data_IF_175064479596
#
_entry.id   IF_175064479596
#
_cell.length_a   1.000
_cell.length_b   1.000
_cell.length_c   1.000
_cell.angle_alpha   90.00
_cell.angle_beta   90.00
_cell.angle_gamma   90.00
#
_symmetry.space_group_name_H-M   'P 1'
#
loop_
_entity.id
_entity.type
_entity.pdbx_description
1 polymer ?
#
# COMPACT_ATOMS: atom_id res chain seq x y z
N UNK A 1 -8.52 -35.94 -11.65
CA UNK A 1 -8.71 -34.52 -11.36
C UNK A 1 -8.28 -33.93 -9.93
N UNK A 2 -7.66 -35.18 -9.12
CA UNK A 2 -7.61 -34.73 -7.66
C UNK A 2 -6.07 -33.97 -7.59
N UNK A 3 -4.77 -34.46 -7.82
CA UNK A 3 -3.48 -34.26 -7.98
C UNK A 3 -3.38 -32.80 -8.37
N UNK A 4 -3.81 -32.06 -9.45
CA UNK A 4 -3.30 -30.82 -9.45
C UNK A 4 -4.37 -30.07 -8.58
N UNK A 5 -5.13 -30.05 -7.97
CA UNK A 5 -5.99 -29.17 -6.85
C UNK A 5 -4.49 -28.55 -5.54
N UNK A 6 -3.45 -29.96 -5.40
CA UNK A 6 -3.02 -29.52 -3.83
C UNK A 6 -1.62 -28.71 -4.62
N UNK A 7 -1.32 -28.41 -5.74
CA UNK A 7 0.14 -27.45 -6.11
C UNK A 7 -0.22 -26.12 -6.34
N UNK A 8 -0.94 -25.76 -5.76
CA UNK A 8 -1.94 -24.54 -5.85
C UNK A 8 -1.11 -23.17 -4.62
N UNK A 9 -1.20 -23.89 -3.58
CA UNK A 9 -0.28 -23.28 -2.07
C UNK A 9 0.53 -23.85 -1.59
N UNK A 10 1.44 -23.63 -1.03
CA UNK A 10 2.82 -24.00 -0.11
C UNK A 10 2.08 -23.89 1.16
N UNK A 11 2.42 -24.48 1.90
CA UNK A 11 2.04 -24.78 3.27
C UNK A 11 2.73 -23.82 4.27
N UNK A 12 3.80 -23.15 3.68
CA UNK A 12 4.26 -21.64 4.61
C UNK A 12 3.15 -20.53 4.40
N UNK A 13 2.36 -20.60 3.21
CA UNK A 13 1.11 -19.35 2.99
C UNK A 13 -0.33 -20.00 3.83
N UNK A 14 -0.11 -21.06 4.33
CA UNK A 14 -1.55 -21.78 4.94
C UNK A 14 -1.89 -21.22 5.95
N UNK A 15 -1.17 -20.41 6.83
CA UNK A 15 -1.96 -19.86 8.18
C UNK A 15 -1.25 -18.04 8.37
N UNK A 16 -0.71 -17.59 9.42
CA UNK A 16 -0.13 -15.79 8.99
C UNK A 16 0.81 -16.09 8.74
N UNK A 17 1.08 -15.05 7.52
CA UNK A 17 2.24 -15.26 6.68
C UNK A 17 3.63 -14.33 7.67
N UNK A 18 4.50 -14.24 7.68
CA UNK A 18 5.54 -14.26 8.56
C UNK A 18 5.95 -12.73 7.72
N UNK A 19 6.60 -11.97 8.56
CA UNK A 19 7.18 -10.46 7.76
C UNK A 19 6.20 -9.52 7.45
N UNK A 20 4.71 -9.72 6.75
CA UNK A 20 4.24 -9.10 5.99
C UNK A 20 3.57 -7.60 7.36
N UNK A 21 3.71 -7.94 8.21
CA UNK A 21 3.11 -6.96 9.37
C UNK A 21 4.91 -5.65 9.26
N UNK A 22 5.74 -6.57 9.24
CA UNK A 22 7.16 -5.71 9.46
C UNK A 22 7.12 -5.09 8.36
N UNK A 23 6.90 -5.39 6.72
CA UNK A 23 6.60 -4.95 5.91
C UNK A 23 5.95 -3.73 5.77
N UNK A 24 4.35 -3.88 6.36
CA UNK A 24 3.61 -3.00 6.31
C UNK A 24 4.67 -1.39 7.24
N UNK A 25 4.97 -2.25 8.42
CA UNK A 25 5.46 -1.06 9.51
C UNK A 25 6.58 -0.10 8.44
N UNK A 26 7.59 -1.05 7.82
CA UNK A 26 8.48 0.00 6.87
C UNK A 26 7.70 0.51 5.69
N UNK A 27 6.91 0.40 5.13
CA UNK A 27 5.73 1.08 4.23
C UNK A 27 5.89 2.26 5.14
N UNK A 28 4.48 2.25 5.84
CA UNK A 28 4.08 3.41 6.38
C UNK A 28 5.31 4.21 6.76
N UNK A 29 6.69 3.66 7.44
CA UNK A 29 7.41 4.42 8.21
C UNK A 29 7.84 5.37 7.43
N UNK A 30 8.30 4.79 6.00
CA UNK A 30 9.08 5.51 4.15
C UNK A 30 8.03 6.80 4.45
N UNK A 31 6.74 6.10 4.33
CA UNK A 31 5.63 7.59 4.13
C UNK A 31 6.05 8.72 4.95
N UNK A 32 5.87 8.36 6.29
CA UNK A 32 6.14 9.51 7.37
C UNK A 32 7.40 9.87 7.33
N UNK A 33 8.79 9.40 6.71
CA UNK A 33 9.28 10.08 6.37
C UNK A 33 9.89 11.30 5.73
N UNK A 34 9.33 10.27 4.44
CA UNK A 34 9.22 11.84 3.15
C UNK A 34 8.13 12.89 3.49
N UNK A 35 7.48 12.44 4.38
CA UNK A 35 6.42 13.90 4.81
C UNK A 35 7.04 14.42 5.99
N UNK A 36 7.32 14.22 6.79
CA UNK A 36 8.06 14.61 7.77
C UNK A 36 9.29 15.67 7.23
N UNK A 37 9.90 15.21 6.19
CA UNK A 37 11.29 15.86 5.50
C UNK A 37 10.91 17.18 5.37
N UNK A 38 9.34 17.29 5.25
CA UNK A 38 8.95 19.12 4.26
C UNK A 38 8.56 19.61 5.26
N UNK A 39 8.02 19.14 6.75
CA UNK A 39 7.53 20.02 7.83
C UNK A 39 8.56 20.88 8.92
N UNK A 40 7.74 22.01 9.39
CA UNK A 40 8.88 22.93 10.10
C UNK A 40 9.37 22.44 11.31
N UNK A 41 10.65 23.00 11.27
CA UNK A 41 11.45 22.29 12.69
C UNK A 41 12.53 20.76 12.54
N UNK A 42 11.83 20.26 11.50
CA UNK A 42 12.58 19.04 10.70
C UNK A 42 14.25 19.50 10.50
N UNK A 43 15.01 17.97 10.33
CA UNK A 43 16.45 18.30 11.25
C UNK A 43 16.57 18.94 9.42
N UNK A 44 17.59 19.47 8.75
CA UNK A 44 17.90 20.01 7.71
C UNK A 44 18.12 19.16 6.67
N UNK A 45 19.11 18.22 7.35
CA UNK A 45 19.65 17.35 6.24
C UNK A 45 18.28 16.40 5.54
N UNK A 46 17.12 15.86 6.15
CA UNK A 46 16.04 15.50 5.63
C UNK A 46 15.53 16.24 4.76
N UNK A 47 15.94 17.83 4.51
CA UNK A 47 14.95 18.82 3.14
C UNK A 47 15.62 18.27 1.90
N UNK A 48 15.82 17.02 1.62
CA UNK A 48 16.06 16.49 -0.10
C UNK A 48 15.07 15.28 -0.38
N UNK A 49 15.33 15.69 -1.60
CA UNK A 49 14.69 15.39 -2.87
C UNK A 49 14.34 13.21 -2.60
N UNK A 50 15.75 13.22 -2.40
CA UNK A 50 15.80 11.59 -2.02
C UNK A 50 15.03 11.36 -0.69
N UNK A 51 14.87 12.26 0.28
CA UNK A 51 13.86 11.77 1.32
C UNK A 51 12.72 11.85 1.39
N UNK A 52 12.39 13.13 1.11
CA UNK A 52 10.56 13.38 0.54
C UNK A 52 10.18 12.51 -0.48
N UNK A 53 11.11 11.82 -1.59
CA UNK A 53 10.50 10.85 -2.48
C UNK A 53 10.46 9.41 -1.92
N UNK A 54 10.47 9.02 -0.51
CA UNK A 54 10.51 7.95 0.20
C UNK A 54 9.00 7.53 0.72
N UNK A 55 8.30 8.53 0.78
CA UNK A 55 6.74 8.32 0.65
C UNK A 55 6.37 7.41 -0.45
N UNK A 56 6.58 8.16 -1.76
CA UNK A 56 6.46 7.43 -2.94
C UNK A 56 6.48 5.88 -2.81
N UNK A 57 7.73 5.49 -2.54
CA UNK A 57 8.73 3.84 -2.23
C UNK A 57 7.91 3.33 -1.47
N UNK A 58 7.14 3.55 -0.12
CA UNK A 58 6.58 3.46 0.96
C UNK A 58 4.84 3.33 0.02
N UNK A 59 4.52 3.86 -0.38
CA UNK A 59 2.88 3.06 -0.90
C UNK A 59 2.84 2.09 -2.23
N UNK A 60 3.99 2.07 -2.72
CA UNK A 60 4.59 0.80 -3.98
C UNK A 60 4.54 -0.26 -2.65
N UNK A 61 5.61 -0.32 -2.18
CA UNK A 61 5.44 -1.44 -1.00
C UNK A 61 3.84 -2.04 -0.77
N UNK A 62 3.26 -0.72 -0.10
CA UNK A 62 1.86 -1.36 -0.02
C UNK A 62 0.76 -1.62 -0.88
N UNK A 63 1.02 -0.93 -2.03
CA UNK A 63 0.01 -1.71 -3.80
C UNK A 63 0.54 -3.16 -3.41
N UNK A 64 2.15 -3.50 -3.32
CA UNK A 64 2.69 -4.95 -4.14
C UNK A 64 2.00 -6.18 -2.84
N UNK A 65 2.17 -5.42 -1.29
CA UNK A 65 1.77 -6.06 -0.76
C UNK A 65 0.03 -6.39 -0.75
N UNK A 66 -0.44 -5.48 -1.36
CA UNK A 66 -2.22 -5.21 -1.22
C UNK A 66 -2.51 -6.74 -2.28
N UNK A 67 -1.42 -6.41 -3.15
CA UNK A 67 -1.90 -7.74 -4.62
C UNK A 67 -1.28 -8.97 -4.11
N UNK A 68 -0.36 -9.19 -3.71
CA UNK A 68 0.03 -10.64 -2.84
C UNK A 68 -0.76 -10.91 -1.99
N UNK A 69 -0.96 -10.27 -0.54
CA UNK A 69 -1.84 -10.57 0.28
C UNK A 69 -4.20 -11.13 -0.28
N UNK A 70 -3.89 -10.05 -1.03
CA UNK A 70 -5.48 -10.44 -1.67
C UNK A 70 -5.34 -11.64 -2.41
N UNK A 71 -4.45 -12.11 -3.05
CA UNK A 71 -4.37 -13.18 -4.25
C UNK A 71 -4.07 -14.18 -3.46
N UNK A 72 -3.36 -13.96 -2.22
CA UNK A 72 -2.92 -15.50 -1.70
C UNK A 72 -3.83 -15.92 -0.84
N UNK A 73 -5.12 -14.92 -0.58
CA UNK A 73 -5.76 -15.31 0.42
C UNK A 73 -6.85 -15.87 -0.36
N UNK A 74 -7.61 -15.63 -1.69
CA UNK A 74 -8.51 -15.70 -2.59
C UNK A 74 -7.84 -17.36 -3.03
N UNK A 75 -6.44 -17.29 -3.64
CA UNK A 75 -6.29 -18.37 -3.94
C UNK A 75 -6.41 -19.82 -2.26
N UNK A 76 -5.92 -19.57 -1.53
CA UNK A 76 -6.22 -20.16 -0.04
C UNK A 76 -7.72 -20.57 0.22
N UNK A 77 -8.93 -19.58 -0.37
CA UNK A 77 -10.41 -19.76 0.00
C UNK A 77 -10.74 -20.43 -1.76
N UNK A 78 -10.33 -20.50 -2.49
CA UNK A 78 -10.62 -21.33 -4.04
C UNK A 78 -10.00 -22.69 -3.20
N UNK A 79 -8.61 -22.93 -2.82
CA UNK A 79 -8.62 -24.13 -2.43
C UNK A 79 -8.89 -25.07 -1.38
N UNK A 80 -9.23 -24.21 -0.51
CA UNK A 80 -10.41 -24.95 0.65
C UNK A 80 -11.72 -25.51 0.26
N UNK A 81 -11.87 -24.35 -0.69
CA UNK A 81 -13.84 -24.67 -0.75
C UNK A 81 -14.07 -24.46 -2.34
N UNK A 82 -12.98 -24.54 -2.82
CA UNK A 82 -13.31 -24.81 -4.62
C UNK A 82 -13.92 -23.80 -5.45
N UNK A 83 -14.18 -22.84 -4.66
CA UNK A 83 -14.35 -21.10 -5.29
C UNK A 83 -14.11 -19.85 -4.38
N UNK A 84 -14.64 -18.94 -4.52
CA UNK A 84 -13.99 -17.79 -4.03
C UNK A 84 -15.65 -17.03 -4.01
N UNK A 85 -15.95 -17.06 -2.86
CA UNK A 85 -17.09 -16.06 -2.26
C UNK A 85 -16.89 -14.83 -2.02
N UNK A 86 -17.69 -13.83 -3.63
CA UNK A 86 -17.10 -12.55 -3.71
C UNK A 86 -17.82 -11.68 -2.52
N UNK A 87 -18.99 -11.59 -2.32
CA UNK A 87 -19.75 -11.49 -0.74
C UNK A 87 -19.25 -11.63 0.24
N UNK A 88 -18.53 -12.72 0.69
CA UNK A 88 -17.87 -12.76 2.27
C UNK A 88 -16.68 -12.10 1.76
N UNK A 89 -15.74 -11.75 0.78
CA UNK A 89 -14.31 -11.44 0.56
C UNK A 89 -14.94 -9.46 0.71
N UNK A 90 -15.65 -9.27 -0.08
CA UNK A 90 -16.05 -7.53 -0.25
C UNK A 90 -16.52 -7.26 1.48
N UNK A 91 -17.14 -8.16 2.24
CA UNK A 91 -17.26 -7.57 3.51
C UNK A 91 -16.76 -7.78 4.31
N UNK A 92 -15.62 -9.09 4.51
CA UNK A 92 -14.45 -8.61 5.11
C UNK A 92 -13.71 -7.83 4.88
N UNK A 93 -12.97 -6.91 3.81
CA UNK A 93 -12.70 -5.58 3.43
C UNK A 93 -13.40 -4.34 3.70
N UNK A 94 -14.78 -4.47 3.35
CA UNK A 94 -15.63 -3.09 4.31
C UNK A 94 -15.22 -2.82 5.42
N UNK A 95 -15.58 -3.68 6.35
CA UNK A 95 -14.95 -4.08 8.15
C UNK A 95 -13.77 -3.53 8.22
N UNK A 96 -12.60 -4.00 7.48
CA UNK A 96 -11.72 -3.39 7.52
C UNK A 96 -10.94 -2.11 7.36
N UNK A 97 -12.34 -1.64 6.82
CA UNK A 97 -11.08 -0.15 5.49
C UNK A 97 -12.82 0.90 5.63
N UNK A 98 -13.48 0.91 5.54
CA UNK A 98 -14.68 1.93 5.42
C UNK A 98 -14.83 2.44 6.93
N UNK A 99 -14.52 1.69 7.83
CA UNK A 99 -15.40 2.80 9.09
C UNK A 99 -14.12 3.64 9.54
N UNK A 100 -12.80 3.72 9.35
CA UNK A 100 -11.54 4.37 9.71
C UNK A 100 -11.25 5.25 8.45
N UNK A 101 -11.32 4.78 7.67
CA UNK A 101 -11.61 5.59 6.44
C UNK A 101 -12.65 6.88 6.13
N UNK A 102 -14.32 6.27 6.69
CA UNK A 102 -15.46 7.18 6.77
C UNK A 102 -14.82 8.42 7.93
N UNK A 103 -14.41 7.62 9.16
CA UNK A 103 -14.52 8.43 10.41
C UNK A 103 -13.13 9.33 10.09
N UNK A 104 -12.60 9.19 9.31
CA UNK A 104 -11.05 10.14 8.99
C UNK A 104 -11.78 11.26 8.09
N UNK A 105 -12.46 11.00 6.95
CA UNK A 105 -13.26 11.63 6.15
C UNK A 105 -14.13 12.74 6.58
N UNK A 106 -15.11 12.21 7.75
CA UNK A 106 -16.15 12.80 8.27
C UNK A 106 -15.71 13.86 9.60
N UNK A 107 -14.62 13.26 9.85
CA UNK A 107 -13.83 14.28 10.62
C UNK A 107 -12.98 15.48 10.41
N UNK A 108 -12.78 15.08 9.14
CA UNK A 108 -12.03 16.41 8.54
C UNK A 108 -13.31 17.44 7.63
N UNK A 109 -14.16 16.58 7.31
CA UNK A 109 -14.76 17.57 7.10
C UNK A 109 -16.00 18.88 8.29
N UNK A 110 -16.24 17.75 9.34
CA UNK A 110 -16.49 18.29 10.20
C UNK A 110 -15.60 19.43 10.74
N UNK A 111 -14.03 19.16 10.89
CA UNK A 111 -12.83 20.38 11.43
C UNK A 111 -13.23 21.58 10.37
N UNK A 112 -13.30 21.51 9.16
CA UNK A 112 -13.57 22.41 7.91
C UNK A 112 -15.08 22.97 8.12
N UNK A 113 -16.13 22.39 8.42
CA UNK A 113 -17.18 23.20 8.88
C UNK A 113 -17.18 23.78 10.07
N UNK A 114 -16.53 24.05 10.79
CA UNK A 114 -15.95 24.39 12.23
C UNK A 114 -15.33 25.47 12.00
N UNK A 115 -14.33 25.53 10.76
CA UNK A 115 -13.55 26.45 10.32
C UNK A 115 -11.96 26.35 11.15
N UNK A 116 -11.76 25.16 11.49
CA UNK A 116 -10.57 25.07 12.17
C UNK A 116 -9.27 24.46 10.86
N UNK A 117 -9.96 24.19 9.94
CA UNK A 117 -8.99 24.00 8.69
C UNK A 117 -9.40 24.59 7.44
N UNK A 118 -8.82 24.67 6.54
CA UNK A 118 -8.82 25.35 5.33
C UNK A 118 -9.14 24.10 4.00
N UNK A 119 -9.95 23.61 3.00
CA UNK A 119 -10.23 22.90 2.14
C UNK A 119 -10.21 23.67 0.58
N UNK A 120 -10.26 24.41 0.75
CA UNK A 120 -10.51 25.26 -0.24
C UNK A 120 -9.10 25.46 -1.41
N UNK A 121 -7.99 25.25 -0.10
CA UNK A 121 -6.42 25.82 -0.93
C UNK A 121 -6.11 24.22 -1.52
N UNK A 122 -5.28 24.67 -2.84
CA UNK A 122 -4.64 23.50 -3.68
C UNK A 122 -3.53 23.76 -3.34
N UNK A 123 -3.20 22.19 -2.94
CA UNK A 123 -1.61 22.58 -2.84
C UNK A 123 -0.87 22.24 -3.99
N UNK A 124 -0.98 21.91 -5.08
CA UNK A 124 -0.14 22.25 -6.53
C UNK A 124 -0.41 23.43 -6.64
N UNK A 125 -1.33 24.16 -6.48
CA UNK A 125 -0.95 25.47 -7.38
C UNK A 125 -1.37 26.59 -6.20
N UNK A 126 -1.60 26.49 -5.35
CA UNK A 126 -2.06 27.42 -4.27
C UNK A 126 -3.15 28.73 -4.49
N UNK A 127 -3.75 27.82 -5.29
CA UNK A 127 -5.03 28.74 -5.32
C UNK A 127 -6.46 28.77 -4.88
N UNK A 128 -7.40 29.32 -4.24
CA UNK A 128 -8.46 29.56 -2.99
C UNK A 128 -9.15 28.74 -4.36
N UNK A 129 -9.82 28.07 -4.30
CA UNK A 129 -11.21 27.28 -5.05
C UNK A 129 -12.51 26.86 -3.87
N UNK A 130 -13.54 28.44 -3.74
CA UNK A 130 -14.43 27.75 -3.43
C UNK A 130 -15.60 26.18 -3.58
N UNK A 131 -15.40 25.78 -4.77
CA UNK A 131 -15.87 25.10 -4.70
C UNK A 131 -15.39 23.27 -4.50
N UNK A 132 -13.77 23.81 -4.13
CA UNK A 132 -12.88 22.93 -3.76
C UNK A 132 -13.73 21.37 -2.74
N UNK A 133 -13.72 22.13 -1.64
CA UNK A 133 -14.30 21.55 -0.41
C UNK A 133 -15.09 20.34 -0.80
N UNK A 134 -15.83 20.36 -1.58
CA UNK A 134 -16.96 19.63 -1.87
C UNK A 134 -16.67 18.19 -3.01
N UNK A 135 -15.92 18.84 -3.96
CA UNK A 135 -14.82 18.04 -4.97
C UNK A 135 -14.42 17.45 -4.44
N UNK A 136 -13.54 17.86 -3.28
CA UNK A 136 -12.84 16.74 -2.53
C UNK A 136 -13.15 15.84 -1.88
N UNK A 137 -14.54 16.26 -0.80
CA UNK A 137 -14.95 15.40 -0.10
C UNK A 137 -16.17 14.22 -1.13
N UNK A 138 -16.06 14.33 -2.16
CA UNK A 138 -17.07 13.69 -3.50
C UNK A 138 -15.83 12.56 -3.74
N UNK A 139 -14.98 13.13 -4.03
CA UNK A 139 -13.85 11.79 -4.55
C UNK A 139 -13.16 11.38 -3.45
N UNK A 140 -13.28 11.73 -2.46
CA UNK A 140 -12.99 10.57 -1.27
C UNK A 140 -13.79 9.35 -0.70
N UNK A 141 -15.17 10.23 -0.80
CA UNK A 141 -16.14 9.30 -0.17
C UNK A 141 -16.54 7.93 -1.46
N UNK A 142 -15.91 8.42 -2.55
CA UNK A 142 -16.34 7.32 -3.61
C UNK A 142 -15.18 6.88 -4.23
N UNK A 143 -13.63 6.94 -3.69
CA UNK A 143 -12.56 6.17 -3.73
C UNK A 143 -11.93 6.36 -5.12
N UNK A 144 -12.41 7.91 -5.65
CA UNK A 144 -11.49 8.36 -6.84
C UNK A 144 -11.07 9.58 -6.88
N UNK A 145 -10.35 9.51 -5.50
CA UNK A 145 -9.51 10.78 -5.00
C UNK A 145 -7.75 10.60 -6.21
N UNK A 146 -7.77 9.84 -6.65
CA UNK A 146 -6.68 9.44 -7.76
C UNK A 146 -6.48 9.76 -8.73
N UNK A 147 -8.16 10.44 -9.21
CA UNK A 147 -8.27 11.27 -10.37
C UNK A 147 -8.18 12.51 -10.14
N UNK A 148 -8.33 12.75 -9.01
CA UNK A 148 -8.51 14.60 -8.79
C UNK A 148 -6.90 14.71 -8.25
N UNK A 149 -6.62 15.85 -9.54
CA UNK A 149 -5.18 16.01 -9.96
C UNK A 149 -5.16 17.52 -9.22
N UNK A 150 -5.99 18.13 -8.61
CA UNK A 150 -6.13 19.85 -8.16
C UNK A 150 -6.76 18.70 -6.29
N UNK A 151 -5.57 18.57 -5.85
CA UNK A 151 -6.06 18.22 -4.14
C UNK A 151 -5.60 19.24 -3.23
N UNK A 152 -6.44 19.13 -2.27
CA UNK A 152 -6.27 19.50 -0.97
C UNK A 152 -5.68 18.63 0.20
N UNK A 153 -4.47 19.30 1.19
CA UNK A 153 -3.11 18.26 1.82
C UNK A 153 -4.28 17.31 2.60
N UNK A 154 -5.37 17.75 3.53
CA UNK A 154 -6.12 16.85 4.32
C UNK A 154 -6.37 15.54 3.21
N UNK A 155 -6.78 15.66 2.27
CA UNK A 155 -7.27 14.69 1.53
C UNK A 155 -6.78 13.91 0.78
N UNK A 156 -5.20 14.12 0.47
CA UNK A 156 -4.47 14.31 -0.49
C UNK A 156 -4.44 12.58 -0.62
N UNK A 157 -3.47 12.06 0.42
CA UNK A 157 -3.33 10.97 0.92
C UNK A 157 -4.27 10.00 0.11
N UNK A 158 -5.44 9.90 0.39
CA UNK A 158 -6.72 9.42 0.04
C UNK A 158 -6.37 8.49 -1.40
N UNK A 159 -5.86 9.20 -2.22
CA UNK A 159 -5.29 8.73 -3.59
C UNK A 159 -5.23 7.36 -3.71
N UNK A 160 -4.51 7.03 -2.84
CA UNK A 160 -3.32 5.63 -3.26
C UNK A 160 -4.76 4.26 -2.28
N UNK A 161 -5.21 4.42 -1.50
CA UNK A 161 -6.07 3.97 -0.93
C UNK A 161 -7.50 3.90 -2.39
N UNK A 162 -7.56 5.02 -2.85
CA UNK A 162 -9.09 4.64 -3.95
C UNK A 162 -8.03 3.61 -5.04
N UNK A 163 -6.99 3.44 -5.46
CA UNK A 163 -6.31 2.77 -5.97
C UNK A 163 -6.04 1.53 -5.58
N UNK A 164 -6.38 1.25 -3.93
CA UNK A 164 -5.97 0.05 -3.39
C UNK A 164 -7.84 -0.59 -3.57
N UNK A 165 -8.54 0.13 -3.55
CA UNK A 165 -10.46 0.04 -3.55
C UNK A 165 -11.00 -0.46 -4.85
N UNK A 166 -10.40 0.19 -5.84
CA UNK A 166 -10.58 0.03 -7.20
C UNK A 166 -10.28 -1.38 -7.73
N UNK A 167 -8.66 -2.00 -6.68
CA UNK A 167 -8.39 -2.56 -7.13
C UNK A 167 -8.71 -3.96 -6.77
N UNK A 168 -9.31 -4.01 -5.09
CA UNK A 168 -10.30 -4.80 -4.61
C UNK A 168 -11.39 -5.15 -5.14
N UNK A 169 -11.90 -4.33 -5.47
CA UNK A 169 -13.27 -4.32 -6.33
C UNK A 169 -13.13 -5.37 -7.82
N UNK A 170 -11.97 -4.95 -8.32
CA UNK A 170 -12.20 -5.49 -10.26
C UNK A 170 -11.34 -6.87 -9.81
N UNK A 171 -10.11 -7.05 -9.34
CA UNK A 171 -9.17 -8.24 -8.92
C UNK A 171 -9.81 -9.75 -8.76
N UNK A 172 -10.80 -9.94 -7.38
CA UNK A 172 -11.46 -10.84 -7.33
C UNK A 172 -12.15 -10.86 -8.47
N UNK A 173 -13.07 -10.54 -9.68
CA UNK A 173 -13.96 -10.56 -10.39
C UNK A 173 -12.85 -11.21 -11.45
N UNK A 174 -11.66 -10.64 -11.72
CA UNK A 174 -10.90 -11.58 -12.74
C UNK A 174 -10.30 -12.60 -12.60
N UNK A 175 -10.01 -13.37 -11.38
CA UNK A 175 -9.96 -14.57 -10.72
C UNK A 175 -11.57 -15.68 -10.75
N UNK A 176 -12.51 -14.84 -10.47
CA UNK A 176 -13.50 -15.65 -10.83
C UNK A 176 -14.22 -15.82 -12.10
N UNK A 177 -13.93 -14.82 -13.10
CA UNK A 177 -14.63 -14.64 -14.23
C UNK A 177 -13.48 -15.29 -15.13
N UNK A 178 -11.99 -15.31 -15.00
CA UNK A 178 -11.00 -15.74 -16.01
C UNK A 178 -10.51 -16.81 -15.35
N UNK A 179 -10.42 -17.17 -14.34
CA UNK A 179 -9.95 -18.38 -13.87
C UNK A 179 -8.36 -18.14 -13.63
N UNK A 180 -7.62 -18.59 -12.93
CA UNK A 180 -6.47 -18.45 -12.39
C UNK A 180 -5.32 -18.58 -13.31
N UNK A 181 -5.83 -19.25 -14.46
CA UNK A 181 -4.49 -19.84 -15.63
C UNK A 181 -4.36 -18.26 -16.20
N UNK A 182 -5.62 -17.66 -17.06
CA UNK A 182 -5.73 -16.58 -17.34
C UNK A 182 -5.72 -15.29 -16.40
N UNK A 183 -5.90 -15.26 -15.18
CA UNK A 183 -5.63 -14.43 -14.64
C UNK A 183 -4.17 -13.88 -14.47
N UNK A 184 -3.38 -15.32 -14.23
CA UNK A 184 -1.91 -14.80 -14.50
C UNK A 184 -1.28 -14.23 -15.81
N UNK A 185 -2.34 -13.80 -17.00
CA UNK A 185 -2.21 -13.09 -18.15
C UNK A 185 -2.61 -11.55 -17.74
N UNK A 186 -3.41 -11.57 -17.52
CA UNK A 186 -4.17 -10.36 -16.91
C UNK A 186 -2.70 -9.70 -16.46
N UNK A 187 -2.26 -10.02 -14.97
CA UNK A 187 -1.33 -9.47 -14.36
C UNK A 187 -0.66 -8.98 -15.23
N UNK A 188 0.24 -9.65 -16.21
CA UNK A 188 1.28 -9.92 -16.77
C UNK A 188 1.09 -8.46 -18.01
N UNK A 189 -0.07 -8.61 -18.59
CA UNK A 189 -0.77 -7.59 -19.08
C UNK A 189 -0.37 -6.23 -18.82
N UNK A 190 -1.13 -6.28 -17.22
CA UNK A 190 -0.96 -4.81 -16.55
C UNK A 190 0.48 -4.11 -16.57
N UNK A 191 1.04 -5.50 -16.01
CA UNK A 191 2.82 -5.00 -15.85
C UNK A 191 3.66 -4.80 -17.10
N UNK A 192 3.00 -4.57 -17.87
CA UNK A 192 3.70 -4.56 -19.36
C UNK A 192 2.72 -3.17 -20.17
N UNK A 193 1.32 -2.74 -19.87
CA UNK A 193 0.95 -2.06 -20.18
C UNK A 193 1.10 -1.09 -19.32
N UNK A 194 1.01 -0.99 -18.24
CA UNK A 194 0.87 0.15 -17.34
C UNK A 194 2.13 1.03 -17.87
N UNK A 195 3.43 1.05 -18.03
CA UNK A 195 4.70 2.03 -18.32
C UNK A 195 4.25 2.21 -19.58
N UNK A 196 3.56 1.50 -20.80
CA UNK A 196 3.29 1.79 -21.88
C UNK A 196 2.36 3.23 -22.05
N UNK A 197 1.07 3.09 -21.31
CA UNK A 197 -0.17 3.98 -20.84
C UNK A 197 0.44 5.28 -20.08
N UNK A 198 1.97 4.97 -19.42
CA UNK A 198 2.38 6.56 -18.84
C UNK A 198 3.31 6.63 -20.01
N UNK A 199 4.27 5.86 -20.97
CA UNK A 199 4.56 6.72 -21.78
C UNK A 199 3.42 7.60 -22.92
N UNK A 200 2.58 6.74 -23.16
CA UNK A 200 1.65 7.62 -24.07
C UNK A 200 1.01 8.72 -23.56
N UNK A 201 0.37 8.79 -22.03
CA UNK A 201 0.32 9.99 -20.93
C UNK A 201 1.50 11.19 -21.09
N UNK A 202 2.36 10.59 -21.23
CA UNK A 202 3.84 11.78 -21.28
C UNK A 202 4.46 12.28 -22.49
N UNK A 203 3.65 11.69 -24.03
CA UNK A 203 4.69 12.00 -24.77
C UNK A 203 2.74 12.75 -25.86
N UNK A 204 1.25 12.22 -25.32
CA UNK A 204 -0.07 12.31 -26.55
C UNK A 204 -1.06 13.44 -25.22
N UNK A 205 -0.87 13.22 -23.95
CA UNK A 205 -1.66 14.17 -22.91
C UNK A 205 -0.94 15.13 -22.40
N UNK A 206 -2.37 15.83 -21.98
CA UNK A 206 -1.99 17.00 -21.24
C UNK A 206 -2.58 16.92 -19.90
N UNK A 207 -1.62 16.05 -19.55
CA UNK A 207 -2.36 15.28 -18.01
C UNK A 207 -1.20 16.25 -17.17
N UNK A 208 -1.18 16.59 -15.65
CA UNK A 208 -0.43 16.44 -15.23
C UNK A 208 0.47 15.52 -14.65
N UNK A 209 2.12 15.67 -14.16
CA UNK A 209 2.91 14.60 -13.71
C UNK A 209 2.57 14.04 -12.82
N UNK A 210 1.70 14.59 -11.69
CA UNK A 210 1.17 13.60 -10.68
C UNK A 210 0.27 12.39 -11.31
N UNK A 211 -0.42 12.38 -12.42
CA UNK A 211 -1.45 11.55 -12.52
C UNK A 211 -0.77 10.39 -13.18
N UNK A 212 0.64 10.16 -13.30
CA UNK A 212 1.36 9.14 -13.87
C UNK A 212 1.95 8.09 -12.84
N UNK A 213 1.77 8.66 -11.42
CA UNK A 213 1.50 8.18 -10.12
C UNK A 213 0.60 7.64 -9.28
N UNK A 214 -0.74 8.27 -9.92
CA UNK A 214 -1.57 8.21 -9.05
C UNK A 214 -3.01 7.57 -9.96
N UNK A 215 -3.04 7.71 -11.21
CA UNK A 215 -3.96 7.17 -12.20
C UNK A 215 -4.13 5.56 -11.61
N UNK A 216 -5.02 4.88 -11.60
CA UNK A 216 -5.00 3.83 -11.64
C UNK A 216 -4.31 2.44 -12.92
N UNK A 217 -4.97 3.56 -13.81
CA UNK A 217 -3.94 2.62 -14.99
C UNK A 217 -2.61 3.00 -15.34
N UNK A 218 -2.06 4.12 -14.51
CA UNK A 218 -0.50 4.06 -14.73
C UNK A 218 -0.14 3.36 -13.86
N UNK A 219 -0.62 2.89 -12.71
CA UNK A 219 0.23 2.19 -11.27
C UNK A 219 -0.37 0.97 -11.44
N UNK A 220 -1.58 0.38 -11.88
CA UNK A 220 -2.09 -1.25 -11.62
C UNK A 220 -0.66 -2.08 -11.62
N UNK A 221 0.36 -1.53 -12.13
CA UNK A 221 1.82 -2.57 -12.18
C UNK A 221 2.09 -3.37 -11.02
N UNK A 222 1.93 -2.18 -9.93
CA UNK A 222 2.65 -2.52 -8.86
C UNK A 222 2.10 -3.40 -7.82
N UNK A 223 0.35 -3.57 -8.13
CA UNK A 223 -0.46 -4.52 -7.21
C UNK A 223 -0.43 -5.45 -8.00
N UNK A 224 -0.18 -5.57 -9.49
CA UNK A 224 -0.40 -6.99 -10.34
C UNK A 224 1.48 -7.75 -9.91
N UNK A 225 2.33 -6.68 -9.65
CA UNK A 225 3.80 -7.41 -9.39
C UNK A 225 3.07 -8.30 -8.20
N UNK A 226 2.56 -7.77 -7.27
CA UNK A 226 2.45 -8.31 -6.03
C UNK A 226 1.63 -10.13 -6.47
N UNK A 227 0.38 -9.73 -7.26
CA UNK A 227 -0.46 -10.88 -8.16
C UNK A 227 0.29 -11.88 -8.20
N UNK A 228 0.98 -11.09 -9.22
CA UNK A 228 2.03 -12.66 -9.74
C UNK A 228 2.78 -13.14 -8.97
N UNK A 229 3.74 -12.19 -7.95
CA UNK A 229 4.40 -12.57 -6.82
C UNK A 229 3.73 -13.81 -5.90
N UNK A 230 2.38 -13.96 -5.63
CA UNK A 230 1.63 -15.00 -4.89
C UNK A 230 1.52 -16.27 -5.95
N UNK A 231 0.69 -16.01 -7.06
CA UNK A 231 0.65 -16.52 -8.15
C UNK A 231 1.84 -17.80 -8.39
N UNK A 232 2.83 -17.30 -8.82
CA UNK A 232 4.41 -17.94 -8.82
C UNK A 232 4.88 -18.42 -7.52
N UNK A 233 4.29 -17.63 -6.25
CA UNK A 233 5.33 -18.18 -5.66
C UNK A 233 5.89 -19.88 -5.09
N UNK A 234 4.99 -20.90 -5.37
CA UNK A 234 5.19 -22.51 -5.17
C UNK A 234 6.14 -22.19 -6.69
N UNK A 235 6.15 -22.06 -7.77
CA UNK A 235 6.62 -22.39 -9.15
C UNK A 235 8.36 -21.90 -8.96
N UNK A 236 8.45 -20.65 -7.94
CA UNK A 236 9.85 -20.00 -7.88
C UNK A 236 10.04 -20.83 -6.59
N UNK A 237 9.61 -21.40 -5.65
CA UNK A 237 10.22 -21.97 -4.77
C UNK A 237 10.95 -23.92 -5.28
N UNK A 238 10.15 -24.03 -6.44
CA UNK A 238 10.52 -25.36 -6.79
C UNK A 238 12.07 -25.37 -8.00
N UNK A 239 12.07 -24.09 -8.05
CA UNK A 239 13.35 -23.94 -8.92
C UNK A 239 14.60 -23.56 -8.20
N UNK A 240 15.71 -24.91 -7.84
CA UNK A 240 16.66 -24.64 -7.08
C UNK A 240 17.65 -23.34 -7.16
N UNK A 241 18.09 -22.70 -8.43
CA UNK A 241 19.23 -21.36 -8.16
C UNK A 241 18.01 -20.19 -7.63
N UNK A 242 16.24 -20.23 -8.24
CA UNK A 242 16.26 -19.21 -7.55
C UNK A 242 15.36 -18.96 -6.02
N UNK A 243 15.25 -20.28 -5.47
CA UNK A 243 15.20 -20.82 -3.90
C UNK A 243 16.75 -20.08 -3.23
N UNK A 244 17.10 -20.83 -3.72
CA UNK A 244 19.38 -20.22 -3.14
C UNK A 244 19.27 -18.91 -2.67
N UNK A 245 18.90 -18.35 -4.30
CA UNK A 245 18.73 -16.66 -4.22
C UNK A 245 17.99 -16.27 -3.24
N UNK A 246 16.57 -16.41 -3.57
CA UNK A 246 15.60 -15.71 -2.90
C UNK A 246 15.87 -16.19 -1.18
N UNK A 247 16.43 -16.77 -0.69
CA UNK A 247 16.52 -17.63 0.61
C UNK A 247 17.66 -16.72 1.22
N UNK A 248 19.09 -16.49 0.70
CA UNK A 248 20.52 -15.69 0.78
C UNK A 248 20.05 -14.98 1.86
N UNK A 249 20.57 -14.77 2.90
CA UNK A 249 20.47 -13.74 3.94
C UNK A 249 20.51 -11.91 3.61
N UNK A 250 21.46 -11.75 2.25
CA UNK A 250 21.90 -10.74 1.83
C UNK A 250 21.42 -10.14 0.64
N UNK A 251 21.65 -11.39 -0.49
CA UNK A 251 21.48 -10.97 -2.01
C UNK A 251 20.42 -10.18 -2.47
N UNK A 252 19.27 -11.01 -1.38
CA UNK A 252 17.80 -10.53 -2.34
C UNK A 252 17.88 -9.12 -2.00
N UNK A 253 18.65 -8.52 -0.45
CA UNK A 253 18.21 -7.33 -0.02
C UNK A 253 19.05 -6.18 -1.02
N UNK A 254 20.07 -6.82 -1.24
CA UNK A 254 20.80 -6.28 -2.19
C UNK A 254 20.47 -5.96 -3.38
N UNK A 255 20.22 -7.01 -3.95
CA UNK A 255 19.26 -6.56 -4.97
C UNK A 255 18.41 -5.84 -5.41
N UNK A 256 17.08 -6.13 -4.53
CA UNK A 256 15.93 -5.03 -4.37
C UNK A 256 16.26 -4.06 -3.95
N UNK A 257 17.26 -3.74 -2.99
CA UNK A 257 17.73 -2.68 -2.63
C UNK A 257 18.44 -1.17 -4.15
N UNK A 258 19.95 -1.88 -4.56
CA UNK A 258 19.99 -1.58 -5.93
C UNK A 258 19.16 -1.29 -6.98
N UNK A 259 17.98 -2.21 -7.25
CA UNK A 259 16.72 -2.11 -8.52
C UNK A 259 16.25 -0.34 -8.04
N UNK A 260 16.02 -0.52 -6.63
CA UNK A 260 15.39 0.42 -6.35
C UNK A 260 15.88 2.19 -6.19
N UNK A 261 16.89 1.64 -5.99
CA UNK A 261 18.51 3.30 -6.08
C UNK A 261 18.45 3.32 -7.35
N UNK A 262 18.47 2.19 -8.23
CA UNK A 262 18.73 2.74 -9.64
C UNK A 262 17.36 3.44 -10.22
N UNK A 263 15.83 2.74 -9.78
CA UNK A 263 15.11 3.77 -10.54
C UNK A 263 14.82 5.08 -9.68
N UNK A 264 15.16 4.80 -8.38
CA UNK A 264 15.13 6.51 -8.26
C UNK A 264 16.12 7.37 -8.92
N UNK A 265 17.89 7.31 -8.91
CA UNK A 265 18.80 7.54 -9.26
C UNK A 265 18.23 7.99 -11.28
N UNK A 266 17.52 7.12 -12.04
CA UNK A 266 16.80 7.35 -13.22
C UNK A 266 16.28 8.40 -12.71
N UNK A 267 15.27 8.98 -12.06
CA UNK A 267 14.60 10.48 -12.46
C UNK A 267 16.10 11.52 -12.14
N UNK A 268 17.07 11.28 -12.25
CA UNK A 268 18.14 12.69 -11.97
C UNK A 268 18.46 12.29 -13.39
N UNK A 269 18.28 11.36 -14.14
CA UNK A 269 19.11 11.28 -15.62
C UNK A 269 17.85 11.65 -16.64
N UNK A 270 16.54 11.13 -16.70
CA UNK A 270 15.60 11.29 -17.69
C UNK A 270 14.23 11.13 -17.04
N UNK A 271 13.44 12.16 -16.75
CA UNK A 271 12.09 12.00 -16.13
C UNK A 271 11.32 10.84 -16.85
N UNK A 272 11.10 11.21 -17.82
CA UNK A 272 10.42 9.69 -19.23
C UNK A 272 10.62 8.51 -18.50
N UNK A 273 12.41 8.07 -18.56
CA UNK A 273 12.60 7.21 -18.67
C UNK A 273 12.40 6.46 -16.83
N UNK A 274 12.35 7.37 -15.68
CA UNK A 274 12.22 7.28 -14.52
C UNK A 274 10.50 7.07 -14.20
N UNK A 275 9.58 7.13 -14.82
CA UNK A 275 8.19 6.92 -14.69
C UNK A 275 7.69 5.95 -16.01
N UNK A 276 8.92 5.11 -17.02
CA UNK A 276 8.11 4.05 -17.63
C UNK A 276 8.90 3.12 -16.80
N UNK A 277 10.39 2.80 -16.88
CA UNK A 277 11.23 1.99 -16.71
C UNK A 277 11.63 1.88 -14.66
N UNK A 278 11.89 3.20 -14.34
CA UNK A 278 12.14 3.34 -12.89
C UNK A 278 11.02 2.66 -12.07
N UNK A 279 10.14 2.99 -12.43
CA UNK A 279 8.88 2.25 -11.91
C UNK A 279 8.58 1.16 -11.99
N UNK A 280 9.36 -0.02 -13.13
CA UNK A 280 9.02 -1.21 -13.15
C UNK A 280 10.17 -1.87 -12.16
N UNK A 281 11.51 -0.91 -12.35
CA UNK A 281 12.74 -1.71 -11.81
C UNK A 281 12.32 -1.65 -10.03
N UNK A 282 11.56 -0.11 -9.62
CA UNK A 282 11.57 -0.19 -8.32
C UNK A 282 10.51 -1.48 -7.71
N UNK A 283 9.54 -1.74 -8.44
CA UNK A 283 8.29 -2.53 -7.84
C UNK A 283 9.11 -4.41 -8.19
N UNK A 284 10.15 -4.33 -9.23
CA UNK A 284 10.79 -5.73 -8.80
C UNK A 284 11.64 -6.11 -7.63
N UNK A 285 12.29 -4.64 -7.38
CA UNK A 285 13.33 -4.76 -6.05
C UNK A 285 12.03 -5.00 -5.03
N UNK A 286 11.10 -4.25 -4.91
CA UNK A 286 10.33 -4.53 -3.84
C UNK A 286 9.73 -5.92 -3.73
N UNK A 287 9.22 -6.36 -4.93
CA UNK A 287 9.23 -8.01 -5.03
C UNK A 287 10.06 -8.59 -4.43
N UNK A 288 10.97 -8.66 -4.90
CA UNK A 288 12.82 -9.55 -4.72
C UNK A 288 12.73 -9.89 -2.63
N UNK A 289 12.53 -8.26 -2.10
CA UNK A 289 12.53 -8.16 -1.11
C UNK A 289 11.30 -8.80 -0.34
N UNK A 290 9.95 -8.35 -0.69
CA UNK A 290 8.76 -9.18 -0.42
C UNK A 290 9.26 -10.47 -0.57
N UNK A 291 9.35 -11.31 -1.29
CA UNK A 291 9.81 -12.94 -2.10
C UNK A 291 10.83 -13.01 -1.01
N UNK A 292 11.35 -12.79 -0.74
CA UNK A 292 12.49 -12.95 0.37
C UNK A 292 12.16 -13.07 1.99
N UNK A 293 11.60 -12.02 2.09
CA UNK A 293 11.19 -11.69 3.42
C UNK A 293 10.16 -12.94 4.01
N UNK A 294 8.85 -13.40 3.11
CA UNK A 294 8.15 -14.39 3.56
C UNK A 294 8.64 -15.95 3.58
N UNK A 295 9.51 -16.36 2.44
CA UNK A 295 10.50 -17.12 2.76
C UNK A 295 10.92 -17.35 4.15
N UNK A 296 12.24 -16.52 3.95
CA UNK A 296 13.37 -16.56 5.31
C UNK A 296 12.65 -15.75 6.14
N UNK A 297 12.16 -16.01 7.43
CA UNK A 297 11.71 -15.38 8.78
C UNK A 297 12.64 -15.97 9.59
N UNK A 298 13.47 -16.25 9.09
CA UNK A 298 14.31 -16.76 10.39
C UNK A 298 15.92 -16.11 9.89
N UNK A 299 15.86 -15.05 8.84
CA UNK A 299 17.45 -14.36 8.48
C UNK A 299 17.15 -12.54 9.69
N UNK A 300 18.20 -12.60 9.93
CA UNK A 300 17.87 -10.90 10.81
C UNK A 300 17.45 -10.20 9.89
N UNK A 301 16.63 -10.08 8.83
CA UNK A 301 15.75 -9.13 8.27
C UNK A 301 14.68 -9.49 8.70
N UNK A 302 14.60 -10.81 8.51
CA UNK A 302 13.12 -11.42 8.96
C UNK A 302 12.89 -11.53 10.63
N UNK A 303 13.91 -11.64 11.24
CA UNK A 303 13.92 -11.71 12.81
C UNK A 303 13.21 -10.28 13.11
N UNK A 304 13.89 -8.88 12.21
CA UNK A 304 13.32 -7.54 12.60
C UNK A 304 11.98 -7.13 11.91
N UNK A 305 12.04 -7.75 10.95
CA UNK A 305 10.37 -7.70 10.67
C UNK A 305 8.97 -8.52 11.59
N UNK A 306 9.73 -9.22 12.08
CA UNK A 306 9.05 -10.01 13.33
C UNK A 306 8.79 -9.71 14.56
N UNK A 307 9.33 -8.86 14.52
CA UNK A 307 10.08 -7.98 16.23
C UNK A 307 8.13 -7.56 16.60
N UNK A 308 7.76 -7.57 17.87
CA UNK A 308 6.60 -7.14 18.27
C UNK A 308 6.30 -5.89 18.16
N UNK A 309 6.84 -4.96 18.18
CA UNK A 309 6.87 -3.54 17.99
C UNK A 309 6.51 -3.45 16.70
N UNK A 310 7.48 -3.93 15.72
CA UNK A 310 7.81 -3.66 14.63
C UNK A 310 6.41 -4.10 13.74
N UNK A 311 6.11 -5.33 14.54
CA UNK A 311 4.35 -6.11 13.71
C UNK A 311 3.34 -4.91 14.48
N UNK A 312 3.44 -4.40 15.30
CA UNK A 312 2.47 -3.57 16.25
C UNK A 312 2.24 -2.73 15.22
N UNK A 313 3.13 -1.61 14.43
CA UNK A 313 3.65 -0.68 13.72
C UNK A 313 2.59 -0.99 12.67
N UNK A 314 2.98 -2.42 11.76
CA UNK A 314 2.45 -2.65 10.83
C UNK A 314 1.10 -3.04 10.99
N UNK A 315 0.73 -3.33 12.14
CA UNK A 315 -0.93 -3.75 12.60
C UNK A 315 -1.53 -2.49 12.51
N UNK A 316 -0.97 -1.24 13.01
CA UNK A 316 -1.83 -0.12 13.31
C UNK A 316 -1.61 0.83 11.61
N UNK A 317 -0.56 0.71 10.69
CA UNK A 317 -0.35 1.00 9.59
C UNK A 317 -1.22 1.52 8.87
N UNK A 318 -2.45 1.38 8.64
CA UNK A 318 -3.26 1.67 8.01
C UNK A 318 -4.14 3.31 8.64
N UNK A 319 -4.49 3.22 9.91
CA UNK A 319 -4.83 3.90 10.82
C UNK A 319 -3.92 5.42 10.96
N UNK A 320 -2.54 4.82 11.31
CA UNK A 320 -1.30 5.72 10.84
C UNK A 320 -1.40 6.15 9.50
N UNK A 321 -1.35 5.54 8.20
CA UNK A 321 -1.39 6.34 7.07
C UNK A 321 -2.20 7.38 6.72
N UNK A 322 -3.60 7.13 7.45
CA UNK A 322 -5.12 8.31 7.40
C UNK A 322 -5.06 8.95 8.28
N UNK A 323 -4.09 9.09 9.62
CA UNK A 323 -3.94 10.27 10.45
C UNK A 323 -2.73 11.30 10.70
N UNK A 324 -1.92 10.75 9.79
CA UNK A 324 -0.47 11.65 10.05
C UNK A 324 -0.93 13.14 9.11
N UNK A 325 -1.90 12.83 7.94
CA UNK A 325 -1.74 14.39 7.06
C UNK A 325 -1.91 15.39 8.26
N UNK A 326 -3.13 15.64 8.72
CA UNK A 326 -3.12 16.63 9.56
C UNK A 326 -2.20 17.43 10.27
N UNK A 327 -1.36 16.12 10.78
CA UNK A 327 0.14 16.76 11.58
C UNK A 327 1.02 16.83 10.78
N UNK A 328 1.32 16.83 9.59
CA UNK A 328 2.48 16.36 8.37
C UNK A 328 2.42 17.57 7.37
N UNK A 329 1.07 18.67 7.72
CA UNK A 329 0.91 19.47 6.77
C UNK A 329 2.54 20.65 6.76
N UNK A 330 3.06 20.54 5.56
CA UNK A 330 4.42 21.21 5.89
C UNK A 330 4.04 22.86 5.34
N UNK A 331 2.87 23.42 4.59
CA UNK A 331 2.43 24.61 4.44
C UNK A 331 1.72 25.58 5.99
N UNK A 332 1.23 24.53 7.07
CA UNK A 332 1.04 25.36 8.12
C UNK A 332 2.52 25.61 9.22
N UNK A 333 2.56 26.37 9.55
CA UNK A 333 3.45 26.92 10.81
C UNK A 333 2.48 26.95 12.38
N UNK A 334 2.61 25.81 13.32
CA UNK A 334 1.69 25.46 13.65
C UNK A 334 2.37 24.79 15.06
N UNK A 335 1.99 24.85 16.40
CA UNK A 335 2.76 23.90 17.06
C UNK A 335 2.09 22.37 16.95
N UNK A 336 1.33 22.07 15.87
CA UNK A 336 0.91 20.47 16.17
C UNK A 336 1.64 19.85 14.68
N UNK A 337 1.98 20.97 13.78
CA UNK A 337 2.24 20.46 12.84
C UNK A 337 4.23 20.72 12.74
N UNK A 338 4.75 21.02 13.96
CA UNK A 338 5.98 21.11 14.16
C UNK A 338 6.85 19.80 14.77
N UNK A 339 7.71 19.40 13.76
CA UNK A 339 8.81 18.37 14.23
C UNK A 339 9.56 18.61 15.86
N UNK A 340 9.12 17.65 16.41
CA UNK A 340 9.11 16.51 16.67
C UNK A 340 7.62 15.63 16.99
N UNK A 341 7.11 16.94 17.39
CA UNK A 341 5.64 16.53 18.52
C UNK A 341 4.19 16.28 17.43
N UNK A 342 4.50 16.74 15.74
CA UNK A 342 3.97 16.45 14.95
C UNK A 342 4.33 14.89 14.51
N UNK A 343 4.72 14.13 14.87
CA UNK A 343 5.08 12.97 14.80
C UNK A 343 4.63 12.41 15.93
N UNK A 344 4.54 12.54 16.93
CA UNK A 344 4.24 12.22 18.39
C UNK A 344 2.65 11.79 18.02
N UNK A 345 2.09 13.07 17.92
CA UNK A 345 0.47 13.57 17.11
C UNK A 345 -0.32 12.49 16.85
N UNK A 346 0.89 11.76 15.19
CA UNK A 346 0.69 11.35 14.24
C UNK A 346 0.17 9.77 14.84
N UNK A 347 1.14 9.57 15.66
CA UNK A 347 1.01 7.84 15.99
C UNK A 347 -0.14 7.94 16.97
N UNK A 348 -0.40 8.82 18.38
CA UNK A 348 -1.41 9.25 19.11
C UNK A 348 -2.77 9.68 18.71
N UNK A 349 -3.03 9.86 17.71
CA UNK A 349 -4.38 9.78 16.67
C UNK A 349 -4.54 8.46 15.96
N UNK A 350 -3.43 7.88 15.42
CA UNK A 350 -3.39 6.41 14.67
C UNK A 350 -3.82 5.65 15.49
N UNK A 351 -2.91 5.42 17.09
CA UNK A 351 -3.51 4.99 18.24
C UNK A 351 -4.66 4.46 18.56
N UNK A 352 -5.40 5.93 18.77
CA UNK A 352 -6.28 6.27 19.44
C UNK A 352 -8.23 5.35 17.84
N UNK A 353 -7.26 6.03 16.55
CA UNK A 353 -8.04 5.62 15.68
C UNK A 353 -7.76 3.85 15.59
N UNK A 354 -7.25 3.01 15.92
CA UNK A 354 -6.80 1.48 15.69
C UNK A 354 -7.60 1.12 16.97
N UNK A 355 -7.66 1.36 17.90
CA UNK A 355 -8.05 1.06 19.55
C UNK A 355 -9.72 1.34 19.40
N UNK A 356 -10.23 2.32 18.92
CA UNK A 356 -11.33 2.32 19.20
C UNK A 356 -12.37 2.85 17.79
N UNK A 357 -11.87 3.07 16.77
CA UNK A 357 -12.30 2.17 15.59
C UNK A 357 -12.19 1.45 14.74
N UNK A 358 -10.73 0.71 14.23
CA UNK A 358 -10.27 -0.24 13.36
C UNK A 358 -10.68 -1.43 14.16
N UNK A 359 -10.31 -1.75 15.59
CA UNK A 359 -9.92 -2.87 16.16
C UNK A 359 -12.02 -3.60 16.49
N UNK A 360 -12.51 -2.49 17.32
CA UNK A 360 -14.06 -2.85 17.26
C UNK A 360 -14.46 -3.45 16.13
N UNK A 361 -14.66 -2.89 14.78
CA UNK A 361 -14.97 -3.61 13.58
C UNK A 361 -14.85 -4.88 13.29
N UNK A 362 -12.86 -4.85 13.59
CA UNK A 362 -12.23 -6.47 13.07
C UNK A 362 -13.06 -7.24 14.39
N UNK A 363 -13.17 -7.14 15.77
CA UNK A 363 -13.60 -8.09 16.17
C UNK A 363 -15.09 -8.51 15.76
N UNK A 364 -16.33 -7.41 15.05
CA UNK A 364 -17.36 -7.56 15.15
C UNK A 364 -17.39 -8.32 14.05
N UNK A 365 -16.73 -8.35 12.47
CA UNK A 365 -16.17 -9.26 11.94
C UNK A 365 -15.74 -10.74 11.83
N UNK A 366 -14.85 -10.66 13.03
CA UNK A 366 -14.38 -12.41 13.56
C UNK A 366 -15.39 -12.85 13.81
N UNK A 367 -16.69 -12.17 14.61
CA UNK A 367 -17.92 -13.00 15.48
C UNK A 367 -18.70 -13.50 14.25
N UNK A 368 -19.09 -12.26 13.33
CA UNK A 368 -20.16 -12.49 12.38
C UNK A 368 -19.76 -13.82 11.50
N UNK A 369 -18.33 -13.93 11.11
CA UNK A 369 -17.75 -14.91 10.07
C UNK A 369 -16.78 -15.84 10.14
N UNK A 370 -17.27 -16.43 12.00
CA UNK A 370 -15.99 -17.09 12.24
C UNK A 370 -14.82 -17.21 12.16
N UNK A 371 -13.96 -17.23 13.30
CA UNK A 371 -12.50 -17.16 13.43
C UNK A 371 -12.18 -18.48 12.80
N UNK A 372 -11.07 -18.59 11.74
CA UNK A 372 -10.49 -19.89 11.86
C UNK A 372 -9.65 -19.40 13.38
N UNK A 373 -9.79 -20.65 13.97
CA UNK A 373 -9.08 -20.99 15.29
C UNK A 373 -8.45 -20.55 15.54
N UNK A 374 -8.05 -19.01 16.47
CA UNK A 374 -6.46 -19.11 16.55
C UNK A 374 -6.28 -20.53 17.75
N UNK A 375 -5.14 -21.33 17.63
CA UNK A 375 -4.64 -21.95 18.67
C UNK A 375 -4.08 -21.02 19.33
N UNK A 376 -4.58 -21.09 19.99
CA UNK A 376 -4.07 -20.97 21.87
C UNK A 376 -2.86 -21.60 22.39
N UNK A 377 -1.86 -21.11 21.50
CA UNK A 377 -0.23 -21.82 22.10
C UNK A 377 -0.47 -20.83 23.08
N UNK A 378 -0.48 -21.42 23.86
CA UNK A 378 -0.08 -20.25 25.42
C UNK A 378 1.02 -19.24 25.50
N UNK A 379 0.53 -18.29 26.13
CA UNK A 379 1.86 -17.41 26.77
C UNK A 379 0.99 -16.91 28.38
N UNK A 380 2.18 -17.45 28.78
CA UNK A 380 2.36 -17.47 30.37
C UNK A 380 2.03 -15.87 30.87
#
# INVERSE_FOLDING_TARGET
MTRQRQAILPPDLSGHIPSLDGLRAFSVLLVLIGHVAATHGAPLWMDKPAITSLGNIGVRFFFLISGFLITTLLLREHARKGRIDLGQFYLRRAYRILPAAFAYIGLIWLAFQLGWIDLSLSVPTRAQDEAAPLRHLLHSLTFTANYNHDYNWYYNHLWSLSVEEQFYLLWPFVLVLAGFSRSLHVALAAILLCPLIRLAMHLWGDVPEIAFNREFQAIADALAMGCLAAMLHTRLSAMPRVKAFLTHPLAPLAVGGLLIGAAYASALVSRPFAFVLGQVLSNLGIVIILQHLVRSPGTWAGRIANLKPVALIGAMSYSLYLWQEPFLYFLVDSWETRFPLNLLLSFGAAWLSYRFIEQPFLRLKERLHGSPARSTAGVP
#
